data_IF_318783623059
#
_entry.id   IF_318783623059
#
_cell.length_a   1.000
_cell.length_b   1.000
_cell.length_c   1.000
_cell.angle_alpha   90.00
_cell.angle_beta   90.00
_cell.angle_gamma   90.00
#
_symmetry.space_group_name_H-M   'P 1'
#
loop_
_entity.id
_entity.type
_entity.pdbx_description
1 polymer ?
#
# COMPACT_ATOMS: atom_id res chain seq x y z
N UNK A 1 -18.02 5.35 -59.75
CA UNK A 1 -16.72 6.20 -59.86
C UNK A 1 -16.70 4.55 -58.37
N UNK A 2 -15.16 3.99 -58.38
CA UNK A 2 -14.78 2.91 -57.75
C UNK A 2 -13.54 3.62 -56.81
N UNK A 3 -12.69 4.74 -57.43
CA UNK A 3 -11.65 5.40 -56.78
C UNK A 3 -12.10 6.62 -55.79
N UNK A 4 -13.34 6.44 -56.10
CA UNK A 4 -13.93 7.93 -54.65
C UNK A 4 -14.26 7.10 -53.44
N UNK A 5 -15.08 5.99 -53.54
CA UNK A 5 -15.19 5.31 -52.43
C UNK A 5 -13.90 4.66 -51.72
N UNK A 6 -12.69 3.94 -52.35
CA UNK A 6 -11.94 4.08 -51.92
C UNK A 6 -10.90 4.80 -51.07
N UNK A 7 -10.82 6.51 -51.15
CA UNK A 7 -10.79 7.78 -51.21
C UNK A 7 -11.35 8.04 -49.90
N UNK A 8 -12.55 7.46 -49.73
CA UNK A 8 -13.45 7.80 -48.85
C UNK A 8 -13.34 7.34 -47.34
N UNK A 9 -13.04 6.16 -47.73
CA UNK A 9 -12.77 4.58 -46.95
C UNK A 9 -10.94 4.71 -45.94
N UNK A 10 -10.29 5.50 -47.05
CA UNK A 10 -9.20 5.66 -46.65
C UNK A 10 -9.16 7.34 -45.28
N UNK A 11 -10.10 8.23 -45.83
CA UNK A 11 -10.14 9.23 -44.77
C UNK A 11 -11.26 9.06 -43.61
N UNK A 12 -12.12 8.02 -43.79
CA UNK A 12 -12.59 7.63 -42.80
C UNK A 12 -11.38 6.98 -41.42
N UNK A 13 -10.82 5.60 -42.29
CA UNK A 13 -9.49 5.15 -41.07
C UNK A 13 -8.44 6.17 -41.10
N UNK A 14 -8.23 7.32 -41.39
CA UNK A 14 -7.69 7.84 -40.72
C UNK A 14 -7.99 9.24 -39.91
N UNK A 15 -9.32 9.28 -39.71
CA UNK A 15 -10.09 9.84 -39.29
C UNK A 15 -9.94 8.78 -37.64
N UNK A 16 -10.97 8.13 -37.34
CA UNK A 16 -10.93 6.80 -36.69
C UNK A 16 -9.70 6.33 -35.59
N UNK A 17 -8.31 6.85 -36.51
CA UNK A 17 -7.08 6.42 -35.73
C UNK A 17 -6.55 7.62 -35.11
N UNK A 18 -7.19 8.95 -35.44
CA UNK A 18 -6.84 9.87 -35.01
C UNK A 18 -7.49 10.59 -33.65
N UNK A 19 -8.81 10.15 -33.81
CA UNK A 19 -9.72 9.34 -32.69
C UNK A 19 -9.51 8.78 -31.49
N UNK A 20 -8.63 7.57 -32.15
CA UNK A 20 -8.51 6.86 -30.91
C UNK A 20 -7.01 7.26 -30.15
N UNK A 21 -6.32 7.70 -30.73
CA UNK A 21 -4.76 8.68 -30.44
C UNK A 21 -5.27 9.34 -29.43
N UNK A 22 -6.58 10.15 -29.68
CA UNK A 22 -6.49 11.49 -28.78
C UNK A 22 -7.30 10.84 -27.95
N UNK A 23 -7.88 9.74 -27.68
CA UNK A 23 -8.81 9.46 -26.98
C UNK A 23 -7.64 8.55 -25.35
N UNK A 24 -6.82 8.03 -26.18
CA UNK A 24 -5.72 7.48 -25.48
C UNK A 24 -5.23 8.39 -24.53
N UNK A 25 -4.34 9.66 -25.45
CA UNK A 25 -3.31 11.00 -24.88
C UNK A 25 -4.48 11.28 -23.91
N UNK A 26 -6.06 11.61 -23.96
CA UNK A 26 -6.60 11.79 -22.87
C UNK A 26 -6.63 11.27 -21.52
N UNK A 27 -6.96 9.33 -21.94
CA UNK A 27 -6.75 9.02 -20.61
C UNK A 27 -5.82 8.62 -20.17
N UNK A 28 -4.24 8.96 -20.48
CA UNK A 28 -3.33 9.59 -20.13
C UNK A 28 -2.95 10.21 -19.59
N UNK A 29 -3.20 11.29 -19.67
CA UNK A 29 -3.41 12.92 -19.47
C UNK A 29 -4.33 12.58 -17.35
N UNK A 30 -5.40 11.47 -17.66
CA UNK A 30 -5.98 11.52 -16.77
C UNK A 30 -5.01 10.97 -15.57
N UNK A 31 -4.89 9.39 -16.06
CA UNK A 31 -4.21 8.90 -15.29
C UNK A 31 -2.78 9.54 -14.04
N UNK A 32 -2.03 10.35 -15.10
CA UNK A 32 -1.35 11.00 -14.73
C UNK A 32 -1.71 12.58 -14.00
N UNK A 33 -2.80 12.67 -14.17
CA UNK A 33 -3.25 13.75 -13.43
C UNK A 33 -3.45 12.78 -11.32
N UNK A 34 -4.30 11.63 -11.65
CA UNK A 34 -4.73 10.99 -10.82
C UNK A 34 -3.64 10.24 -9.70
N UNK A 35 -2.48 10.37 -10.59
CA UNK A 35 -1.33 9.81 -10.19
C UNK A 35 -0.51 10.93 -9.49
N UNK A 36 -0.39 12.32 -9.48
CA UNK A 36 0.21 13.22 -9.08
C UNK A 36 -0.52 13.47 -7.75
N UNK A 37 -2.29 13.91 -8.13
CA UNK A 37 -2.90 13.47 -6.64
C UNK A 37 -2.27 12.28 -5.63
N UNK A 38 -2.14 11.68 -6.23
CA UNK A 38 -1.96 10.53 -5.12
C UNK A 38 -0.58 10.49 -4.80
N UNK A 39 0.20 10.82 -5.30
CA UNK A 39 1.75 11.08 -4.88
C UNK A 39 1.84 12.20 -3.78
N UNK A 40 0.93 13.13 -4.15
CA UNK A 40 0.74 14.42 -3.10
C UNK A 40 0.01 14.50 -1.52
N UNK A 41 -1.05 13.68 -1.90
CA UNK A 41 -1.85 12.47 -0.90
C UNK A 41 -0.54 12.20 0.32
N UNK A 42 -0.13 10.91 -0.64
CA UNK A 42 1.39 10.36 0.63
C UNK A 42 2.27 10.95 0.87
N UNK A 43 2.28 12.45 0.12
CA UNK A 43 3.56 12.99 0.73
C UNK A 43 3.02 13.82 2.07
N UNK A 44 1.72 14.04 1.78
CA UNK A 44 1.11 14.66 3.60
C UNK A 44 1.13 14.01 4.24
N UNK A 45 0.51 12.59 3.86
CA UNK A 45 0.80 11.33 4.67
C UNK A 45 1.74 10.91 6.00
N UNK A 46 3.03 11.11 5.02
CA UNK A 46 3.96 10.52 5.61
C UNK A 46 4.50 11.66 6.36
N UNK A 47 4.71 13.64 5.55
CA UNK A 47 5.43 14.20 6.86
C UNK A 47 4.17 14.30 8.19
N UNK A 48 2.54 14.34 7.94
CA UNK A 48 2.23 13.91 9.55
C UNK A 48 2.60 12.95 9.84
N UNK A 49 2.92 11.56 9.63
CA UNK A 49 3.54 10.13 9.80
C UNK A 49 4.86 10.67 11.05
N UNK A 50 5.76 11.54 9.91
CA UNK A 50 7.38 11.58 10.40
C UNK A 50 7.43 12.59 11.72
N UNK A 51 6.47 13.69 11.44
CA UNK A 51 6.40 14.61 12.77
C UNK A 51 5.57 14.19 13.70
N UNK A 52 4.85 13.24 13.70
CA UNK A 52 3.79 12.73 15.25
C UNK A 52 4.65 11.86 16.22
N UNK A 53 3.93 12.48 17.30
CA UNK A 53 4.18 11.57 18.38
C UNK A 53 3.30 10.73 18.93
N UNK A 54 3.84 9.72 19.13
CA UNK A 54 2.50 8.46 19.12
C UNK A 54 2.93 7.99 21.04
N UNK A 55 1.71 7.31 21.63
CA UNK A 55 1.59 6.71 22.63
C UNK A 55 1.24 5.66 22.50
N UNK A 56 1.51 4.29 23.07
CA UNK A 56 1.41 2.77 23.41
C UNK A 56 0.72 2.59 24.18
N UNK A 57 -0.61 1.88 24.37
CA UNK A 57 -0.55 1.48 25.75
C UNK A 57 -0.09 0.05 26.02
N UNK A 58 0.73 0.34 27.76
CA UNK A 58 1.22 -1.27 28.07
C UNK A 58 -0.05 -2.37 28.62
N UNK A 59 0.65 -3.60 28.30
CA UNK A 59 0.05 -4.85 28.34
C UNK A 59 -0.23 -5.00 30.14
N UNK A 60 1.22 -4.33 30.23
CA UNK A 60 2.04 -5.54 31.41
C UNK A 60 1.35 -4.62 33.17
N UNK A 61 1.42 -3.18 32.60
CA UNK A 61 1.37 -2.29 33.48
C UNK A 61 -0.04 -1.24 33.45
N UNK A 62 -1.17 -1.35 32.81
CA UNK A 62 -1.95 -0.56 32.30
C UNK A 62 -1.49 0.65 31.67
N UNK A 63 -0.55 1.35 32.12
CA UNK A 63 0.25 2.53 31.71
C UNK A 63 0.09 2.69 30.08
N UNK A 64 -0.04 4.09 29.87
CA UNK A 64 -0.13 4.38 28.72
C UNK A 64 1.28 5.33 28.37
N UNK A 65 2.75 4.49 27.83
CA UNK A 65 3.60 5.17 27.77
C UNK A 65 3.86 5.70 26.20
N UNK A 66 4.51 7.24 26.05
CA UNK A 66 5.06 7.53 24.91
C UNK A 66 5.70 6.72 24.04
N UNK A 67 5.66 6.62 23.28
CA UNK A 67 6.65 6.00 22.41
C UNK A 67 6.61 6.35 20.87
N UNK A 68 7.88 6.69 20.73
CA UNK A 68 8.40 6.79 19.00
C UNK A 68 8.53 5.64 17.98
N UNK A 69 6.97 6.19 16.71
CA UNK A 69 6.77 5.05 15.61
C UNK A 69 7.28 5.74 14.52
N UNK A 70 8.01 4.74 13.94
CA UNK A 70 8.50 4.89 12.48
C UNK A 70 8.11 3.70 11.48
N UNK A 71 8.08 4.29 10.31
CA UNK A 71 6.69 3.03 9.29
C UNK A 71 8.23 3.02 8.14
N UNK A 72 9.54 2.20 8.21
CA UNK A 72 9.97 2.24 7.54
C UNK A 72 10.50 0.90 6.31
N UNK A 73 9.92 0.74 5.07
CA UNK A 73 9.76 -0.04 4.26
C UNK A 73 8.45 -0.56 4.47
N UNK A 74 8.52 -2.08 4.71
CA UNK A 74 7.33 -2.88 5.19
C UNK A 74 7.46 -3.16 6.80
N UNK A 75 7.99 -2.33 7.55
CA UNK A 75 8.12 -2.59 8.92
C UNK A 75 7.69 -1.59 9.81
N UNK A 76 7.48 -1.92 11.10
CA UNK A 76 6.53 -0.88 11.80
C UNK A 76 7.74 -0.83 13.03
N UNK A 77 8.54 0.09 13.55
CA UNK A 77 9.35 0.04 14.48
C UNK A 77 8.62 1.29 15.31
N UNK A 78 9.17 0.54 16.82
CA UNK A 78 8.27 1.32 17.73
C UNK A 78 9.20 1.40 19.12
N UNK A 79 9.64 2.67 19.82
CA UNK A 79 10.59 2.36 20.66
C UNK A 79 9.96 3.68 21.53
N UNK A 80 11.29 3.71 22.82
CA UNK A 80 11.54 5.09 23.61
C UNK A 80 12.01 6.16 23.16
N UNK A 81 11.75 7.69 22.96
CA UNK A 81 12.40 8.47 22.31
C UNK A 81 13.82 8.48 22.74
N UNK A 82 15.00 8.68 22.40
CA UNK A 82 16.39 8.81 22.68
C UNK A 82 16.37 7.89 23.86
N UNK A 83 16.06 6.33 23.36
CA UNK A 83 16.60 5.32 24.18
C UNK A 83 17.88 4.88 23.36
N UNK A 84 18.73 4.17 24.40
CA UNK A 84 20.01 3.38 23.44
C UNK A 84 19.60 1.97 23.45
N UNK A 85 18.10 1.55 23.96
CA UNK A 85 17.04 0.30 23.66
C UNK A 85 17.15 0.47 22.41
N UNK A 86 17.57 -0.64 21.50
CA UNK A 86 17.28 -0.96 20.22
C UNK A 86 15.09 -0.81 20.21
N UNK A 87 14.80 0.01 18.55
CA UNK A 87 13.57 0.20 18.54
C UNK A 87 12.69 -1.87 18.47
N UNK A 88 11.60 -1.75 18.57
CA UNK A 88 10.93 -3.00 18.45
C UNK A 88 10.89 -2.68 17.16
N UNK A 89 10.79 -4.12 16.01
CA UNK A 89 10.45 -3.71 14.95
C UNK A 89 9.21 -5.04 14.81
N UNK A 90 8.27 -4.41 14.00
CA UNK A 90 7.01 -5.13 13.70
C UNK A 90 6.86 -5.81 12.37
N UNK A 91 7.39 -6.42 11.52
CA UNK A 91 7.43 -7.10 10.20
C UNK A 91 5.78 -7.05 9.91
N UNK A 92 5.35 -5.91 8.71
CA UNK A 92 4.10 -5.65 8.02
C UNK A 92 3.49 -6.78 7.58
N UNK A 93 4.02 -7.97 7.07
CA UNK A 93 3.93 -9.47 6.43
C UNK A 93 2.93 -10.25 7.65
N UNK A 94 3.61 -9.89 9.51
CA UNK A 94 2.82 -10.67 10.51
C UNK A 94 1.32 -9.83 10.32
N UNK A 95 1.18 -8.58 10.03
CA UNK A 95 0.29 -7.98 9.91
C UNK A 95 -0.93 -8.65 9.94
N UNK A 96 -2.58 -8.91 10.50
CA UNK A 96 -3.61 -8.86 10.15
C UNK A 96 -4.14 -7.93 9.71
N UNK A 97 -4.86 -7.08 10.44
CA UNK A 97 -5.40 -6.33 10.67
C UNK A 97 -5.02 -4.79 11.10
N UNK A 98 -5.60 -3.77 10.43
CA UNK A 98 -5.24 -2.31 11.23
C UNK A 98 -6.75 -1.65 11.24
N UNK A 99 -6.77 -1.04 12.12
CA UNK A 99 -8.46 -0.84 12.70
C UNK A 99 -7.91 0.53 13.64
N UNK A 100 -8.96 1.46 13.16
CA UNK A 100 -9.65 2.79 13.98
C UNK A 100 -10.31 2.12 15.03
N UNK A 101 -10.02 2.59 16.46
CA UNK A 101 -10.75 2.49 17.27
C UNK A 101 -12.18 3.26 18.02
N UNK A 102 -12.95 3.39 18.47
CA UNK A 102 -14.27 4.08 19.80
C UNK A 102 -13.63 5.24 19.79
N UNK A 103 -12.38 5.16 20.50
CA UNK A 103 -11.88 6.16 20.81
C UNK A 103 -11.10 7.13 19.56
N UNK A 104 -11.28 8.43 19.41
CA UNK A 104 -10.96 8.72 17.57
C UNK A 104 -9.65 9.07 17.79
N UNK A 105 -8.53 9.10 18.75
CA UNK A 105 -7.20 9.08 18.67
C UNK A 105 -6.57 7.30 18.47
N UNK A 106 -7.06 6.54 18.92
CA UNK A 106 -6.65 5.17 19.28
C UNK A 106 -7.16 4.30 17.70
N UNK A 107 -6.00 3.77 17.57
CA UNK A 107 -5.56 2.59 16.33
C UNK A 107 -5.21 1.05 16.66
N UNK A 108 -5.92 0.07 16.40
CA UNK A 108 -5.27 -1.51 16.71
C UNK A 108 -4.04 -1.70 15.59
N UNK A 109 -3.26 -3.24 15.52
CA UNK A 109 -2.69 -3.67 15.37
C UNK A 109 -2.93 -4.74 15.43
N UNK A 110 -3.61 -5.84 14.78
CA UNK A 110 -3.81 -7.57 14.89
C UNK A 110 -3.19 -8.34 14.40
N UNK A 111 -1.88 -8.99 15.34
CA UNK A 111 -1.05 -9.49 13.94
C UNK A 111 -1.50 -11.03 13.55
N UNK A 112 -1.31 -11.58 12.81
CA UNK A 112 -1.21 -13.27 12.46
C UNK A 112 -0.51 -14.38 12.78
N UNK A 113 0.38 -13.69 14.20
CA UNK A 113 1.32 -14.59 14.59
C UNK A 113 2.89 -15.16 13.90
N UNK A 114 3.85 -15.66 14.81
CA UNK A 114 4.60 -16.08 13.94
C UNK A 114 5.41 -17.25 15.21
N UNK A 115 6.67 -18.03 15.00
CA UNK A 115 7.42 -18.84 16.36
C UNK A 115 7.52 -18.03 17.40
N UNK A 116 7.42 -16.43 17.41
CA UNK A 116 8.02 -15.60 18.58
C UNK A 116 6.79 -14.94 18.73
N UNK A 117 5.34 -14.76 18.45
CA UNK A 117 4.64 -13.63 18.40
C UNK A 117 3.08 -14.53 18.15
N UNK A 118 2.33 -14.74 19.18
CA UNK A 118 1.21 -15.24 18.79
C UNK A 118 -0.19 -14.49 18.13
N UNK A 119 -0.49 -15.85 16.76
CA UNK A 119 -1.50 -15.40 16.79
C UNK A 119 -3.02 -14.32 17.51
N UNK A 120 -3.36 -13.29 16.79
CA UNK A 120 -3.95 -12.56 17.47
C UNK A 120 -3.37 -11.79 18.19
N UNK A 121 -2.07 -11.55 18.51
CA UNK A 121 -1.46 -10.32 19.28
C UNK A 121 -1.95 -9.12 18.75
N UNK A 122 -2.74 -8.44 19.87
CA UNK A 122 -3.12 -7.09 19.30
C UNK A 122 -2.25 -5.77 19.98
N UNK A 123 -1.84 -4.98 19.51
CA UNK A 123 -1.05 -3.68 19.87
C UNK A 123 -1.73 -2.63 19.68
N UNK A 124 -2.19 -1.43 20.78
CA UNK A 124 -2.86 -0.42 21.07
C UNK A 124 -1.90 0.61 20.73
N UNK A 125 -2.08 2.00 19.71
CA UNK A 125 -1.31 2.72 20.10
C UNK A 125 -2.57 3.82 19.70
N UNK A 126 -2.17 5.32 20.49
CA UNK A 126 -3.05 6.43 20.36
C UNK A 126 -2.03 7.86 19.76
N UNK A 127 -3.00 8.09 19.17
CA UNK A 127 -2.20 9.47 18.21
C UNK A 127 -2.33 11.18 19.59
N UNK A 128 -1.89 11.79 19.07
CA UNK A 128 -1.98 13.24 19.63
C UNK A 128 -3.49 14.30 18.56
N UNK A 129 -3.45 13.38 17.60
CA UNK A 129 -4.56 13.98 16.73
C UNK A 129 -5.49 12.94 16.08
N UNK A 130 -6.76 13.17 15.61
CA UNK A 130 -7.41 12.40 14.63
C UNK A 130 -6.71 12.15 13.19
N UNK A 131 -6.40 13.44 12.68
CA UNK A 131 -5.95 13.53 11.22
C UNK A 131 -4.26 12.80 11.75
N UNK A 132 -3.43 12.68 12.32
CA UNK A 132 -2.37 11.74 12.46
C UNK A 132 -3.21 10.26 12.70
N UNK A 133 -3.73 10.68 13.60
CA UNK A 133 -4.22 8.64 13.63
C UNK A 133 -4.99 8.56 12.26
N UNK A 134 -5.62 9.24 11.76
CA UNK A 134 -5.86 8.44 10.14
C UNK A 134 -4.79 8.30 9.28
N UNK A 135 -3.85 9.30 9.19
CA UNK A 135 -2.43 9.14 8.46
C UNK A 135 -1.62 7.85 8.55
N UNK A 136 -1.65 7.50 10.18
CA UNK A 136 -0.87 5.93 10.69
C UNK A 136 -1.74 4.80 9.99
N UNK A 137 -3.10 4.95 10.39
CA UNK A 137 -4.03 3.81 9.45
C UNK A 137 -4.17 3.69 8.34
N UNK A 138 -3.88 5.34 7.51
CA UNK A 138 -3.99 5.18 6.28
C UNK A 138 -2.61 4.20 5.19
N UNK A 139 -1.25 4.34 6.07
CA UNK A 139 -0.03 4.30 5.81
C UNK A 139 -0.06 2.91 5.69
N UNK A 140 -0.25 2.41 7.00
CA UNK A 140 -0.68 1.09 7.41
C UNK A 140 -0.77 0.25 6.70
N UNK A 141 -2.17 0.31 5.94
CA UNK A 141 -3.11 -0.22 5.81
C UNK A 141 -2.90 -0.72 3.86
N UNK A 142 -2.12 0.76 3.35
CA UNK A 142 -1.31 1.07 1.79
C UNK A 142 -0.27 0.21 2.00
N UNK A 143 0.27 0.40 2.84
CA UNK A 143 1.80 -0.80 2.76
C UNK A 143 1.46 -2.33 2.87
N UNK A 144 0.45 -2.70 3.93
CA UNK A 144 -0.53 -4.23 3.85
C UNK A 144 -0.99 -4.50 2.50
N UNK A 145 -1.42 -3.73 1.59
CA UNK A 145 -2.10 -4.09 0.64
C UNK A 145 -0.83 -3.91 -1.07
N UNK A 146 0.22 -2.94 -0.60
CA UNK A 146 1.47 -3.37 -1.58
C UNK A 146 1.93 -5.00 -1.46
N UNK A 147 2.33 -4.60 0.09
CA UNK A 147 2.57 -6.54 0.75
C UNK A 147 2.02 -7.80 -0.42
N UNK A 148 0.99 -7.26 -0.16
CA UNK A 148 -0.18 -8.50 -0.26
C UNK A 148 -0.03 -8.63 -2.11
N UNK A 149 -0.19 -7.70 -2.68
CA UNK A 149 -0.25 -7.29 -4.16
C UNK A 149 1.01 -7.89 -4.84
N UNK A 150 2.55 -7.55 -4.44
CA UNK A 150 3.73 -8.74 -4.21
C UNK A 150 3.71 -9.93 -4.40
N UNK A 151 2.52 -10.50 -3.46
CA UNK A 151 3.11 -11.82 -3.03
C UNK A 151 1.81 -12.25 -4.20
N UNK A 152 0.99 -11.26 -4.71
CA UNK A 152 0.22 -12.34 -5.80
C UNK A 152 0.87 -12.37 -7.22
N UNK A 153 1.50 -11.29 -6.97
CA UNK A 153 2.37 -10.92 -8.42
C UNK A 153 3.56 -12.08 -8.35
N UNK A 154 4.06 -12.11 -7.30
CA UNK A 154 4.87 -13.62 -7.54
C UNK A 154 4.09 -14.50 -7.66
N UNK A 155 3.51 -15.33 -7.27
CA UNK A 155 2.37 -16.41 -7.15
C UNK A 155 1.90 -16.36 -8.62
N UNK A 156 2.02 -15.00 -9.51
CA UNK A 156 1.01 -15.28 -10.82
C UNK A 156 2.97 -15.60 -11.97
N UNK A 157 3.41 -14.54 -11.59
CA UNK A 157 4.96 -15.51 -11.90
C UNK A 157 5.28 -17.09 -11.77
N UNK A 158 5.48 -17.34 -10.72
CA UNK A 158 5.47 -18.82 -10.53
C UNK A 158 4.57 -19.55 -10.88
N UNK A 159 3.35 -19.31 -11.27
CA UNK A 159 2.53 -20.34 -12.04
C UNK A 159 2.52 -20.51 -13.84
N UNK A 160 3.18 -19.03 -14.22
CA UNK A 160 3.60 -19.09 -15.85
C UNK A 160 4.54 -19.50 -16.14
N UNK A 161 5.59 -19.01 -15.04
CA UNK A 161 6.57 -20.07 -15.32
C UNK A 161 6.49 -21.50 -15.54
N UNK A 162 5.89 -22.57 -13.97
CA UNK A 162 5.33 -23.48 -14.41
C UNK A 162 4.41 -23.95 -15.99
N UNK A 163 3.71 -23.28 -15.98
CA UNK A 163 2.91 -23.79 -17.41
C UNK A 163 3.71 -23.15 -18.49
N UNK A 164 5.08 -23.01 -18.26
CA UNK A 164 5.96 -22.81 -19.58
C UNK A 164 6.73 -23.86 -19.53
N UNK A 165 6.85 -24.67 -18.25
CA UNK A 165 7.98 -25.95 -18.12
C UNK A 165 7.07 -26.88 -19.06
N UNK A 166 5.79 -27.13 -18.50
CA UNK A 166 4.57 -27.80 -18.98
C UNK A 166 4.42 -28.26 -20.81
N UNK A 167 4.12 -26.76 -21.09
CA UNK A 167 4.29 -26.88 -22.56
C UNK A 167 5.92 -27.18 -23.41
N UNK A 168 6.72 -26.64 -23.02
CA UNK A 168 8.19 -26.92 -23.49
C UNK A 168 8.46 -28.68 -23.26
N UNK A 169 8.05 -29.13 -22.46
CA UNK A 169 7.86 -30.99 -22.09
C UNK A 169 6.95 -31.58 -22.79
N UNK A 170 6.11 -30.97 -23.73
CA UNK A 170 4.79 -31.16 -24.62
C UNK A 170 5.36 -31.71 -25.90
N UNK A 171 6.53 -30.85 -26.36
CA UNK A 171 7.15 -30.82 -27.83
C UNK A 171 8.20 -32.28 -27.83
N UNK A 172 7.31 -33.09 -27.51
CA UNK A 172 8.61 -34.23 -27.82
C UNK A 172 7.34 -35.67 -28.88
#
# INVERSE_FOLDING_TARGET
GRQAKQAAAGRESLRNQRLGEMTLQRAARLVQRRWRLRAEELRQVEFLIGNSKMKKKSKRFGMTQTKELSLEGHTLFYGKAGSRKEPKAIPLSLANSVTPQPNPLAWKLTLRGDANTPAGTVYEFFSESVEVRDAWVRAMRERMRKLRNQAINRSIEAALAAARDEVDDMDI
#
